data_IF_603184010774
#
_entry.id   IF_603184010774
#
_cell.length_a   1.000
_cell.length_b   1.000
_cell.length_c   1.000
_cell.angle_alpha   90.00
_cell.angle_beta   90.00
_cell.angle_gamma   90.00
#
_symmetry.space_group_name_H-M   'P 1'
#
loop_
_entity.id
_entity.type
_entity.pdbx_description
1 polymer ?
#
# COMPACT_ATOMS: atom_id res chain seq x y z
N UNK A 1 9.84 -5.74 -10.57
CA UNK A 1 8.87 -6.72 -10.17
C UNK A 1 8.63 -7.48 -10.83
N UNK A 2 8.80 -9.04 -10.46
CA UNK A 2 8.20 -10.18 -11.42
C UNK A 2 7.36 -10.93 -11.57
N UNK A 3 5.97 -10.35 -10.78
CA UNK A 3 4.52 -11.02 -11.53
C UNK A 3 4.11 -11.99 -12.88
N UNK A 4 5.09 -10.84 -13.90
CA UNK A 4 4.38 -11.32 -15.08
C UNK A 4 5.21 -12.22 -15.64
N UNK A 5 6.53 -12.05 -14.96
CA UNK A 5 7.36 -13.38 -15.66
C UNK A 5 7.04 -14.70 -14.57
N UNK A 6 6.40 -14.78 -13.75
CA UNK A 6 6.08 -16.04 -12.94
C UNK A 6 4.96 -16.34 -13.67
N UNK A 7 3.86 -15.29 -13.79
CA UNK A 7 2.60 -16.02 -14.39
C UNK A 7 2.63 -16.49 -15.45
N UNK A 8 3.55 -15.98 -16.73
CA UNK A 8 3.90 -17.14 -17.92
C UNK A 8 4.27 -17.94 -17.96
N UNK A 9 4.89 -17.90 -17.12
CA UNK A 9 5.57 -19.61 -16.48
C UNK A 9 4.71 -20.79 -16.06
N UNK A 10 3.77 -20.36 -15.04
CA UNK A 10 2.82 -20.98 -14.14
C UNK A 10 1.56 -21.59 -14.76
N UNK A 11 1.51 -22.80 -14.52
CA UNK A 11 0.65 -23.94 -14.74
C UNK A 11 -0.79 -24.08 -14.82
N UNK A 12 -0.50 -22.64 -13.68
CA UNK A 12 -2.09 -22.61 -13.14
C UNK A 12 -2.12 -20.76 -13.09
N UNK A 13 -3.54 -20.21 -12.96
CA UNK A 13 -3.46 -18.90 -12.60
C UNK A 13 -2.95 -18.64 -11.13
N UNK A 14 -2.44 -17.57 -11.78
CA UNK A 14 -1.54 -16.62 -10.46
C UNK A 14 -2.67 -15.23 -10.14
N UNK A 15 -3.14 -15.38 -8.72
CA UNK A 15 -3.76 -13.70 -8.46
C UNK A 15 -2.80 -12.58 -8.19
N UNK A 16 -2.93 -11.51 -8.98
CA UNK A 16 -2.47 -10.58 -8.33
C UNK A 16 -2.92 -9.50 -7.69
N UNK A 17 -2.15 -9.65 -5.91
CA UNK A 17 -2.57 -8.88 -4.80
C UNK A 17 -3.47 -7.44 -5.29
N UNK A 18 -2.47 -6.47 -5.92
CA UNK A 18 -3.04 -5.36 -6.30
C UNK A 18 -4.02 -5.12 -6.89
N UNK A 19 -4.67 -6.14 -7.89
CA UNK A 19 -5.65 -6.30 -8.70
C UNK A 19 -6.79 -7.07 -8.00
N UNK A 20 -6.64 -8.15 -7.33
CA UNK A 20 -7.84 -8.23 -6.53
C UNK A 20 -8.36 -7.13 -5.10
N UNK A 21 -6.98 -6.22 -4.44
CA UNK A 21 -7.79 -5.61 -3.35
C UNK A 21 -8.20 -4.48 -4.67
N UNK A 22 -7.95 -3.52 -6.02
CA UNK A 22 -8.67 -2.92 -6.83
C UNK A 22 -10.24 -3.05 -6.97
N UNK A 23 -10.03 -4.60 -7.06
CA UNK A 23 -11.31 -5.19 -7.88
C UNK A 23 -12.58 -4.95 -6.24
N UNK A 24 -12.10 -5.16 -5.08
CA UNK A 24 -13.03 -4.65 -4.05
C UNK A 24 -13.47 -3.30 -3.88
N UNK A 25 -11.67 -2.35 -3.90
CA UNK A 25 -11.86 -1.07 -3.64
C UNK A 25 -12.74 -0.10 -4.48
N UNK A 26 -12.98 -0.72 -5.91
CA UNK A 26 -14.16 0.08 -6.86
C UNK A 26 -15.00 -1.07 -6.55
N UNK A 27 -15.42 -1.98 -5.99
CA UNK A 27 -16.76 -2.56 -5.61
C UNK A 27 -17.32 -1.60 -4.26
N UNK A 28 -16.53 -1.21 -3.37
CA UNK A 28 -17.02 -0.42 -2.43
C UNK A 28 -17.02 1.36 -3.01
N UNK A 29 -17.27 1.18 -4.49
CA UNK A 29 -17.57 3.19 -4.98
C UNK A 29 -16.20 3.62 -4.84
N UNK A 30 -15.05 3.38 -3.97
CA UNK A 30 -13.60 4.18 -3.64
C UNK A 30 -13.39 4.52 -4.76
N UNK A 31 -13.39 5.93 -5.05
CA UNK A 31 -12.29 6.37 -5.82
C UNK A 31 -11.10 7.06 -5.30
N UNK A 32 -10.44 7.18 -3.99
CA UNK A 32 -9.54 7.43 -3.68
C UNK A 32 -9.45 6.52 -2.26
N UNK A 33 -8.14 5.96 -2.40
CA UNK A 33 -7.57 5.15 -0.62
C UNK A 33 -6.16 5.43 -0.53
N UNK A 34 -5.76 5.33 0.87
CA UNK A 34 -4.44 5.19 1.05
C UNK A 34 -4.11 3.76 1.36
N UNK A 35 -1.99 3.76 1.16
CA UNK A 35 -1.45 3.11 1.14
C UNK A 35 -0.70 2.97 2.00
N UNK A 36 -0.72 1.93 2.86
CA UNK A 36 0.54 1.74 4.08
C UNK A 36 0.98 0.81 3.42
N UNK A 37 1.99 0.06 4.15
CA UNK A 37 3.08 -1.06 3.68
C UNK A 37 4.62 -0.59 4.10
N UNK A 38 5.34 -1.64 3.24
CA UNK A 38 6.82 -0.84 3.38
C UNK A 38 7.14 -0.06 2.31
N UNK A 39 7.93 0.81 2.90
CA UNK A 39 8.70 2.17 1.78
C UNK A 39 8.43 1.81 0.45
N UNK A 40 9.27 0.44 0.07
CA UNK A 40 9.02 -0.27 -1.24
C UNK A 40 8.09 -0.79 -1.75
N UNK A 41 6.71 -0.72 -0.99
CA UNK A 41 5.61 -0.59 -1.59
C UNK A 41 4.68 0.58 -1.49
N UNK A 42 4.83 1.64 -0.71
CA UNK A 42 4.35 2.86 -0.87
C UNK A 42 5.28 3.48 -1.85
N UNK A 43 6.11 3.09 -2.69
CA UNK A 43 6.86 3.91 -3.21
C UNK A 43 6.90 3.32 -5.12
N UNK A 44 6.69 2.02 -4.86
CA UNK A 44 6.48 1.05 -5.99
C UNK A 44 5.13 1.42 -6.92
N UNK A 45 5.94 1.70 -8.34
CA UNK A 45 4.98 2.01 -9.39
C UNK A 45 3.81 0.60 -9.44
N UNK A 46 4.27 -0.80 -9.51
CA UNK A 46 3.15 -1.52 -9.75
C UNK A 46 1.76 -1.78 -8.84
N UNK A 47 1.95 -1.24 -7.82
CA UNK A 47 0.88 -1.33 -6.88
C UNK A 47 -0.30 -0.20 -7.36
N UNK A 48 0.42 1.28 -7.41
CA UNK A 48 -0.24 2.08 -7.79
C UNK A 48 -0.91 2.06 -9.33
N UNK A 49 -0.21 1.72 -10.24
CA UNK A 49 -0.35 1.38 -11.44
C UNK A 49 -1.38 0.25 -11.56
N UNK A 50 -1.39 -0.81 -10.70
CA UNK A 50 -2.70 -2.06 -10.87
C UNK A 50 -4.01 -1.04 -9.97
N UNK A 51 -4.17 -0.28 -9.29
CA UNK A 51 -5.33 0.35 -8.92
C UNK A 51 -5.91 1.73 -9.87
N UNK A 52 -5.13 2.14 -9.79
CA UNK A 52 -4.86 3.85 -10.92
C UNK A 52 -5.50 3.27 -12.19
N UNK A 53 -4.81 2.66 -12.77
CA UNK A 53 -4.53 2.12 -14.26
C UNK A 53 -5.84 1.14 -14.71
N UNK A 54 -5.65 0.62 -14.13
CA UNK A 54 -6.81 -0.47 -13.92
C UNK A 54 -8.44 -0.08 -13.61
N UNK A 55 -8.57 0.25 -12.58
CA UNK A 55 -9.79 0.29 -11.19
C UNK A 55 -10.13 2.37 -12.05
N UNK A 56 -9.24 2.95 -12.29
CA UNK A 56 -9.27 4.26 -12.37
C UNK A 56 -9.42 4.94 -10.07
N UNK A 57 -8.57 4.24 -9.48
CA UNK A 57 -8.68 4.07 -7.79
C UNK A 57 -7.15 5.16 -7.83
N UNK A 58 -7.47 6.21 -7.37
CA UNK A 58 -6.37 7.48 -6.70
C UNK A 58 -5.93 7.10 -5.57
N UNK A 59 -4.44 6.55 -5.56
CA UNK A 59 -3.51 6.55 -4.08
C UNK A 59 -2.99 7.39 -3.39
N UNK A 60 -3.21 7.40 -2.46
CA UNK A 60 -2.25 8.19 -1.70
C UNK A 60 -1.16 7.46 -0.53
N UNK A 61 -0.36 8.00 -0.47
CA UNK A 61 0.66 7.71 0.65
C UNK A 61 0.80 8.52 1.50
N UNK A 62 1.54 8.38 2.75
CA UNK A 62 2.50 8.99 3.74
C UNK A 62 3.01 9.81 3.69
N UNK A 63 3.52 11.10 4.22
CA UNK A 63 4.54 11.23 3.93
C UNK A 63 6.05 10.94 4.26
N UNK A 64 7.26 11.25 3.43
CA UNK A 64 8.29 10.91 3.84
C UNK A 64 9.29 10.09 5.33
N UNK A 65 9.12 10.86 6.26
CA UNK A 65 9.08 11.02 7.51
C UNK A 65 8.04 9.75 8.22
N UNK A 66 6.76 10.24 7.55
CA UNK A 66 6.01 8.83 8.03
C UNK A 66 6.61 7.34 7.35
N UNK A 67 6.27 7.28 5.81
CA UNK A 67 7.03 6.24 5.52
C UNK A 67 8.19 5.72 6.05
N UNK A 68 9.68 6.20 6.24
CA UNK A 68 10.56 5.98 6.96
C UNK A 68 9.95 5.14 8.41
N UNK A 69 9.01 5.72 8.85
CA UNK A 69 8.57 5.40 10.42
C UNK A 69 7.90 4.01 9.76
N UNK A 70 6.93 3.67 9.43
CA UNK A 70 6.35 2.66 9.04
C UNK A 70 7.57 1.29 8.45
N UNK A 71 8.31 1.83 7.80
CA UNK A 71 9.28 0.44 6.92
C UNK A 71 10.06 0.33 8.13
N UNK A 72 11.06 1.04 9.13
CA UNK A 72 11.42 0.44 9.86
C UNK A 72 10.84 -0.16 11.24
N UNK A 73 9.58 -0.35 11.38
CA UNK A 73 8.60 -1.07 12.52
C UNK A 73 7.91 -1.90 12.01
N UNK A 74 7.77 -1.81 10.56
CA UNK A 74 7.53 -3.57 9.93
C UNK A 74 8.69 -4.12 9.84
N UNK A 75 10.00 -3.36 9.86
CA UNK A 75 11.13 -4.53 9.51
C UNK A 75 11.10 -4.74 11.03
N UNK A 76 11.76 -3.99 11.84
CA UNK A 76 12.40 -3.79 13.10
C UNK A 76 11.59 -4.75 14.45
N UNK A 77 10.13 -4.76 14.02
CA UNK A 77 9.10 -5.38 14.93
C UNK A 77 7.91 -6.34 14.67
N UNK A 78 7.59 -5.91 13.53
CA UNK A 78 6.37 -6.50 12.63
C UNK A 78 6.94 -8.29 12.10
N UNK A 79 8.13 -8.04 11.39
CA UNK A 79 8.71 -9.19 11.12
C UNK A 79 8.85 -10.14 12.03
N UNK A 80 9.51 -9.59 13.14
CA UNK A 80 9.81 -10.18 14.48
C UNK A 80 8.58 -10.45 15.20
N UNK A 81 8.06 -10.36 15.13
CA UNK A 81 6.30 -11.04 15.81
C UNK A 81 5.79 -9.91 17.05
N UNK A 82 6.65 -8.81 16.99
CA UNK A 82 6.45 -7.75 18.38
C UNK A 82 5.79 -6.47 18.26
N UNK A 83 4.49 -6.47 19.00
CA UNK A 83 3.89 -5.40 18.55
C UNK A 83 3.36 -4.81 19.52
N UNK A 84 4.19 -3.43 19.55
CA UNK A 84 3.86 -2.41 20.88
C UNK A 84 3.30 -1.16 20.75
N UNK A 85 2.42 -1.11 21.67
CA UNK A 85 1.54 -0.18 21.57
C UNK A 85 1.64 0.92 21.42
N UNK A 86 2.76 2.03 21.46
CA UNK A 86 3.12 2.57 20.87
C UNK A 86 3.35 3.09 19.43
N UNK A 87 3.55 2.17 18.91
CA UNK A 87 3.90 2.06 16.87
C UNK A 87 2.36 1.49 16.52
N UNK A 88 1.42 0.74 17.29
CA UNK A 88 0.16 0.79 17.04
C UNK A 88 -0.73 1.90 17.06
N UNK A 89 -0.60 2.53 17.96
CA UNK A 89 -1.62 3.89 17.68
C UNK A 89 -0.49 4.97 16.97
N UNK A 90 0.71 5.20 16.49
CA UNK A 90 1.34 6.15 15.56
C UNK A 90 0.70 5.36 14.71
N UNK A 91 0.79 4.31 14.14
CA UNK A 91 0.26 3.97 12.75
C UNK A 91 -1.19 4.39 12.78
N UNK A 92 -2.34 3.97 13.67
CA UNK A 92 -3.46 4.46 13.70
C UNK A 92 -3.53 5.55 13.70
N UNK A 93 -2.43 6.89 14.27
CA UNK A 93 -2.64 8.26 13.90
C UNK A 93 -2.64 8.51 12.41
N UNK A 94 -1.55 7.77 11.90
CA UNK A 94 -0.98 8.15 10.54
C UNK A 94 -2.24 8.13 9.42
N UNK A 95 -3.01 6.94 9.40
CA UNK A 95 -4.04 6.35 8.82
C UNK A 95 -5.56 7.41 9.21
N UNK A 96 -5.02 8.42 10.38
CA UNK A 96 -6.50 9.38 10.80
C UNK A 96 -6.02 10.90 9.62
N UNK A 97 -4.83 10.70 9.78
CA UNK A 97 -3.95 12.19 9.18
C UNK A 97 -4.25 11.80 7.58
N UNK A 98 -3.57 10.85 7.34
CA UNK A 98 -4.45 10.47 5.49
C UNK A 98 -5.34 10.21 5.12
N UNK A 99 -6.27 10.26 6.21
CA UNK A 99 -8.54 10.35 5.80
C UNK A 99 -8.77 11.57 5.88
N UNK A 100 -7.32 12.30 6.61
CA UNK A 100 -8.54 14.00 6.99
C UNK A 100 -7.73 14.58 6.00
N UNK A 101 -6.84 13.99 4.90
CA UNK A 101 -6.50 14.76 3.43
C UNK A 101 -4.60 14.96 3.87
N UNK A 102 -4.36 15.22 5.09
CA UNK A 102 -2.85 14.77 5.48
C UNK A 102 -2.38 13.66 4.80
N UNK A 103 -2.13 13.76 3.17
CA UNK A 103 -1.01 12.78 2.85
C UNK A 103 -0.17 13.14 1.56
N UNK A 104 0.46 13.00 1.20
CA UNK A 104 0.95 13.17 -0.53
C UNK A 104 0.46 12.57 -1.65
N UNK A 105 0.11 13.19 -2.49
CA UNK A 105 0.00 12.95 -3.63
C UNK A 105 1.53 12.59 -4.37
N UNK A 106 1.99 11.36 -4.47
CA UNK A 106 3.28 11.54 -5.62
C UNK A 106 3.13 12.12 -6.72
N UNK A 107 4.18 12.98 -6.47
CA UNK A 107 4.20 14.16 -7.71
C UNK A 107 5.38 13.92 -8.47
N UNK A 108 5.13 13.35 -9.75
CA UNK A 108 6.23 13.52 -10.84
C UNK A 108 5.93 14.30 -11.69
#
# INVERSE_FOLDING_TARGET
>A
MVFNEVAARSPIPLLHIAKETGKVTRGMGLKKVGLIGTKFTMQADFYRDALSAIYGISVLVPELAQQDYIHDNIMNELVKGQIVAETRERLSGIAREMAAGKASKLSY
#
